data_IF_882874318354
#
_entry.id   IF_882874318354
#
_cell.length_a   1.000
_cell.length_b   1.000
_cell.length_c   1.000
_cell.angle_alpha   90.00
_cell.angle_beta   90.00
_cell.angle_gamma   90.00
#
_symmetry.space_group_name_H-M   'P 1'
#
loop_
_entity.id
_entity.type
_entity.pdbx_description
1 polymer ?
#
# COMPACT_ATOMS: atom_id res chain seq x y z
N UNK A 1 4.85 -9.69 2.50
CA UNK A 1 3.86 -8.84 2.78
C UNK A 1 4.59 -8.47 3.82
N UNK A 2 4.15 -6.39 3.81
CA UNK A 2 4.75 -5.66 4.84
C UNK A 2 3.25 -4.88 5.88
N UNK A 3 3.55 -4.71 6.96
CA UNK A 3 2.38 -4.10 7.55
C UNK A 3 2.07 -2.53 7.07
N UNK A 4 1.13 -1.54 7.14
CA UNK A 4 0.87 -0.40 7.31
C UNK A 4 -0.51 0.11 7.52
N UNK A 5 -0.60 0.89 7.54
CA UNK A 5 -1.55 1.95 7.65
C UNK A 5 -2.76 2.94 6.55
N UNK A 6 -3.75 2.79 5.97
CA UNK A 6 -4.19 3.45 5.18
C UNK A 6 -4.10 4.79 5.34
N UNK A 7 -3.42 5.62 5.18
CA UNK A 7 -3.76 6.97 4.83
C UNK A 7 -4.51 8.05 4.62
N UNK A 8 -4.78 7.34 3.30
CA UNK A 8 -5.50 8.44 2.19
C UNK A 8 -5.86 6.95 1.29
N UNK A 9 -6.83 7.50 0.49
CA UNK A 9 -7.43 6.78 -0.74
C UNK A 9 -7.47 7.19 -2.33
N UNK A 10 -6.79 7.64 -3.26
CA UNK A 10 -7.16 8.35 -4.22
C UNK A 10 -7.52 7.07 -5.67
N UNK A 11 -8.66 7.19 -5.59
CA UNK A 11 -9.38 6.53 -6.51
C UNK A 11 -9.03 6.83 -8.11
N UNK A 12 -8.97 7.97 -8.16
CA UNK A 12 -9.00 8.49 -9.55
C UNK A 12 -7.78 8.64 -9.63
N UNK A 13 -7.01 8.53 -8.81
CA UNK A 13 -5.08 8.60 -9.66
C UNK A 13 -4.97 6.81 -9.67
N UNK A 14 -5.40 6.04 -8.74
CA UNK A 14 -5.46 4.53 -8.37
C UNK A 14 -4.31 4.24 -7.69
N UNK A 15 -4.06 5.41 -6.45
CA UNK A 15 -3.30 5.57 -5.74
C UNK A 15 -3.60 5.36 -3.94
N UNK A 16 -2.60 5.00 -3.28
CA UNK A 16 -2.92 4.51 -2.09
C UNK A 16 -1.34 5.19 -1.55
N UNK A 17 -2.15 6.11 -0.35
CA UNK A 17 -1.04 6.37 0.38
C UNK A 17 -1.24 5.61 2.03
N UNK A 18 0.03 5.04 2.07
CA UNK A 18 0.04 4.14 3.41
C UNK A 18 1.37 4.31 4.34
N UNK A 19 0.99 4.33 5.25
CA UNK A 19 2.15 4.46 6.79
C UNK A 19 2.59 3.43 6.93
N UNK A 20 3.76 3.13 6.01
CA UNK A 20 4.30 1.28 6.14
C UNK A 20 5.62 1.24 7.44
N UNK A 21 5.10 -0.08 7.58
CA UNK A 21 6.48 -0.55 8.54
C UNK A 21 7.54 -0.89 7.52
N UNK A 22 8.78 -1.42 8.23
CA UNK A 22 10.08 -2.06 7.36
C UNK A 22 9.57 -2.65 5.83
N UNK A 23 9.42 -2.38 5.14
CA UNK A 23 9.51 -3.35 3.93
C UNK A 23 10.99 -3.75 3.54
N UNK A 24 10.61 -5.37 3.84
CA UNK A 24 12.57 -5.97 3.81
C UNK A 24 12.49 -6.34 2.09
N UNK A 25 11.61 -6.77 1.14
CA UNK A 25 12.19 -6.71 0.06
C UNK A 25 12.22 -5.81 -1.02
N UNK A 26 12.35 -4.24 -0.40
CA UNK A 26 12.70 -3.16 -1.04
C UNK A 26 13.64 -2.41 -0.52
N UNK A 27 14.02 -2.85 0.88
CA UNK A 27 14.97 -2.55 1.77
C UNK A 27 14.46 -0.99 2.26
N UNK A 28 13.47 -0.80 2.52
CA UNK A 28 13.02 0.53 2.85
C UNK A 28 12.31 0.14 4.53
N UNK A 29 12.99 1.17 4.99
CA UNK A 29 12.46 1.66 6.41
C UNK A 29 11.17 2.05 6.49
N UNK A 30 10.44 1.95 7.87
CA UNK A 30 8.93 2.46 8.23
C UNK A 30 8.60 4.06 7.46
N UNK A 31 8.03 4.59 6.41
CA UNK A 31 7.88 5.80 6.08
C UNK A 31 6.48 5.38 5.68
N UNK A 32 6.18 7.32 5.19
CA UNK A 32 4.85 7.47 4.74
C UNK A 32 4.51 7.66 3.78
N UNK A 33 4.39 6.99 2.48
CA UNK A 33 4.76 7.31 1.15
C UNK A 33 3.32 6.86 0.04
N UNK A 34 3.62 7.53 -1.16
CA UNK A 34 2.38 6.84 -1.87
C UNK A 34 2.32 5.90 -3.16
N UNK A 35 1.95 4.70 -2.68
CA UNK A 35 2.03 3.59 -3.91
C UNK A 35 0.79 3.71 -4.49
N UNK A 36 1.07 3.35 -6.14
CA UNK A 36 0.20 2.32 -6.85
C UNK A 36 -0.77 1.41 -6.64
N UNK A 37 -1.61 0.75 -7.08
CA UNK A 37 -2.23 -0.21 -6.87
C UNK A 37 -2.65 -1.18 -8.18
N UNK A 38 -1.73 -2.09 -8.31
CA UNK A 38 -1.89 -3.09 -9.31
C UNK A 38 -3.75 -3.09 -10.15
N UNK A 39 -4.46 -3.10 -9.21
CA UNK A 39 -6.10 -3.50 -9.18
C UNK A 39 -6.85 -2.57 -8.36
N UNK A 40 -8.12 -1.18 -8.66
CA UNK A 40 -8.34 -0.41 -8.16
C UNK A 40 -9.42 -0.96 -7.46
N UNK A 41 -9.90 -2.27 -7.49
CA UNK A 41 -10.77 -2.72 -6.54
C UNK A 41 -9.93 -3.45 -5.45
N UNK A 42 -8.85 -3.12 -5.06
CA UNK A 42 -8.00 -3.41 -4.08
C UNK A 42 -8.46 -2.09 -2.73
N UNK A 43 -8.41 -0.76 -3.18
CA UNK A 43 -8.66 0.27 -2.74
C UNK A 43 -10.19 -0.22 -2.00
N UNK A 44 -10.97 -0.33 -2.90
CA UNK A 44 -12.37 -0.75 -2.04
C UNK A 44 -12.41 -2.13 -0.90
N UNK A 45 -11.22 -2.64 -0.70
CA UNK A 45 -11.43 -4.11 0.32
C UNK A 45 -10.60 -3.15 1.95
N UNK A 46 -9.92 -1.61 1.31
CA UNK A 46 -9.70 -0.93 2.91
C UNK A 46 -10.38 0.08 2.67
N UNK A 47 -10.34 1.10 4.07
CA UNK A 47 -10.65 2.36 4.12
C UNK A 47 -9.58 3.28 5.05
N UNK A 48 -9.42 4.29 4.99
CA UNK A 48 -9.00 5.51 5.64
C UNK A 48 -8.93 5.08 7.06
N UNK A 49 -7.49 4.79 7.81
CA UNK A 49 -7.48 4.72 9.39
C UNK A 49 -7.02 2.76 9.21
N UNK A 50 -7.38 2.37 8.29
CA UNK A 50 -7.55 0.67 8.47
C UNK A 50 -6.12 0.18 8.87
N UNK A 51 -5.71 -0.40 9.70
CA UNK A 51 -4.12 -1.82 10.01
C UNK A 51 -4.17 -2.61 8.21
N UNK A 52 -3.32 -2.23 7.42
CA UNK A 52 -3.39 -3.31 6.31
C UNK A 52 -2.15 -3.95 6.33
N UNK A 53 -2.19 -4.89 5.50
CA UNK A 53 -0.90 -6.19 5.15
C UNK A 53 -1.00 -5.96 3.32
N UNK A 54 0.35 -5.48 3.26
CA UNK A 54 0.51 -5.40 1.78
C UNK A 54 1.15 -5.92 1.17
N UNK A 55 1.37 -6.15 0.13
CA UNK A 55 2.83 -6.79 -1.01
C UNK A 55 2.60 -5.34 -1.83
N UNK A 56 4.21 -4.85 -1.70
CA UNK A 56 4.64 -3.95 -2.98
C UNK A 56 5.74 -4.60 -3.58
N UNK A 57 5.59 -4.43 -4.90
CA UNK A 57 6.71 -4.57 -6.23
C UNK A 57 7.31 -3.41 -6.49
N UNK A 58 9.01 -3.32 -6.79
CA UNK A 58 9.04 -2.15 -7.63
C UNK A 58 8.98 -3.39 -9.19
N UNK A 59 8.15 -2.25 -10.11
CA UNK A 59 8.17 -2.04 -11.05
C UNK A 59 8.89 -0.87 -12.29
N UNK A 60 10.30 -1.50 -12.23
CA UNK A 60 11.23 -0.79 -13.27
C UNK A 60 10.94 1.10 -12.75
N UNK A 61 11.05 1.13 -11.14
CA UNK A 61 11.17 2.48 -10.63
C UNK A 61 9.64 2.84 -9.90
N UNK A 62 8.70 1.91 -10.10
CA UNK A 62 7.25 2.84 -9.89
C UNK A 62 6.94 1.54 -9.03
N UNK A 63 6.71 2.08 -7.51
CA UNK A 63 6.17 0.97 -6.03
C UNK A 63 5.02 0.70 -6.36
N UNK A 64 4.15 -0.53 -6.89
CA UNK A 64 3.26 -0.75 -6.95
C UNK A 64 2.72 -2.12 -5.39
N UNK A 65 1.61 -1.87 -5.36
CA UNK A 65 0.85 -2.68 -4.51
C UNK A 65 -0.12 -3.49 -5.22
N UNK A 66 0.91 -5.10 -5.13
CA UNK A 66 0.29 -6.13 -5.85
C UNK A 66 -0.53 -7.11 -5.26
N UNK A 67 -0.93 -6.43 -3.74
CA UNK A 67 -2.19 -7.55 -3.08
C UNK A 67 -2.35 -6.47 -1.92
N UNK A 68 -3.36 -6.71 -1.43
CA UNK A 68 -3.58 -5.62 0.16
C UNK A 68 -5.06 -6.65 1.02
N UNK A 69 -4.58 -6.17 2.36
CA UNK A 69 -5.75 -7.02 2.91
C UNK A 69 -5.90 -6.50 4.09
N UNK A 70 -6.66 -5.99 4.54
CA UNK A 70 -7.58 -4.99 5.83
C UNK A 70 -7.17 -5.96 6.94
N UNK A 71 -5.91 -6.29 8.08
CA UNK A 71 -6.00 -6.44 9.53
C UNK A 71 -7.27 -5.99 10.40
N UNK A 72 -8.00 -7.31 10.33
CA UNK A 72 -9.35 -7.05 11.56
C UNK A 72 -9.07 -7.11 13.14
#
# INVERSE_FOLDING_TARGET
>A
MSSGEVKKIDREAQKITLKHGPIKNLDMPGMTMVFKVVDPSLLDRVKTGDTVKFSAEDQGGALVVTAIEAVK
#
